data_IF_069137203631
#
_entry.id   IF_069137203631
#
_cell.length_a   1.000
_cell.length_b   1.000
_cell.length_c   1.000
_cell.angle_alpha   90.00
_cell.angle_beta   90.00
_cell.angle_gamma   90.00
#
_symmetry.space_group_name_H-M   'P 1'
#
loop_
_entity.id
_entity.type
_entity.pdbx_description
1 polymer ?
#
# COMPACT_ATOMS: atom_id res chain seq x y z
N UNK A 1 -11.42 10.93 -3.04
CA UNK A 1 -12.18 9.86 -4.04
C UNK A 1 -13.09 9.26 -4.03
N UNK A 2 -14.49 9.26 -4.74
CA UNK A 2 -15.48 8.68 -4.33
C UNK A 2 -15.89 7.29 -4.23
N UNK A 3 -16.31 6.56 -3.27
CA UNK A 3 -16.36 5.24 -3.20
C UNK A 3 -16.90 4.89 -4.09
N UNK A 4 -17.65 5.05 -4.91
CA UNK A 4 -18.27 4.33 -6.19
C UNK A 4 -16.94 4.12 -7.17
N UNK A 5 -15.90 4.85 -6.77
CA UNK A 5 -14.93 4.76 -7.73
C UNK A 5 -13.74 3.79 -7.61
N UNK A 6 -13.78 3.47 -6.17
CA UNK A 6 -13.55 2.42 -5.61
C UNK A 6 -13.77 1.00 -5.91
N UNK A 7 -15.36 1.01 -5.65
CA UNK A 7 -16.10 -0.15 -5.62
C UNK A 7 -16.34 -0.74 -7.54
N UNK A 8 -16.20 0.29 -8.27
CA UNK A 8 -15.79 -0.14 -10.03
C UNK A 8 -14.43 -0.45 -9.90
N UNK A 9 -13.09 -0.42 -9.33
CA UNK A 9 -11.96 -1.31 -9.33
C UNK A 9 -12.41 -2.09 -9.10
N UNK A 10 -12.95 -2.22 -7.73
CA UNK A 10 -12.58 -3.90 -7.28
C UNK A 10 -13.54 -4.71 -8.28
N UNK A 11 -14.81 -4.29 -8.72
CA UNK A 11 -15.36 -4.96 -9.61
C UNK A 11 -15.14 -5.24 -10.29
N UNK A 12 -14.25 -4.84 -11.36
CA UNK A 12 -13.19 -4.93 -12.61
C UNK A 12 -12.56 -6.32 -12.46
N UNK A 13 -11.68 -5.45 -10.98
CA UNK A 13 -10.85 -6.68 -10.45
C UNK A 13 -11.15 -8.15 -10.40
N UNK A 14 -12.81 -8.35 -9.67
CA UNK A 14 -13.60 -9.61 -10.05
C UNK A 14 -13.80 -10.19 -11.12
N UNK A 15 -14.36 -9.07 -12.08
CA UNK A 15 -14.69 -9.24 -13.37
C UNK A 15 -13.55 -10.51 -14.25
N UNK A 16 -12.39 -9.71 -13.69
CA UNK A 16 -11.40 -9.89 -14.56
C UNK A 16 -10.27 -11.57 -13.97
N UNK A 17 -10.90 -12.12 -12.48
CA UNK A 17 -10.30 -12.96 -11.91
C UNK A 17 -8.98 -12.19 -11.47
N UNK A 18 -8.70 -10.79 -11.03
CA UNK A 18 -6.95 -10.96 -10.61
C UNK A 18 -7.30 -10.82 -9.40
N UNK A 19 -6.76 -11.23 -8.63
CA UNK A 19 -6.40 -11.14 -7.73
C UNK A 19 -5.41 -10.08 -6.88
N UNK A 20 -5.33 -9.66 -5.34
CA UNK A 20 -4.75 -8.06 -5.09
C UNK A 20 -4.07 -8.67 -3.48
N UNK A 21 -2.84 -8.19 -3.25
CA UNK A 21 -2.79 -8.49 -2.12
C UNK A 21 -2.12 -6.93 -1.18
N UNK A 22 -1.84 -6.92 0.09
CA UNK A 22 -1.53 -5.53 0.92
C UNK A 22 -0.93 -5.80 2.03
N UNK A 23 0.39 -5.27 1.72
CA UNK A 23 1.16 -4.80 2.88
C UNK A 23 1.21 -3.56 3.45
N UNK A 24 0.61 -2.86 4.77
CA UNK A 24 0.45 -1.89 4.61
C UNK A 24 1.06 -1.16 6.17
N UNK A 25 2.30 -0.27 6.01
CA UNK A 25 2.37 0.29 7.30
C UNK A 25 1.59 1.67 7.74
N UNK A 26 1.56 2.93 7.52
CA UNK A 26 0.97 4.27 7.84
C UNK A 26 -0.40 3.72 7.38
N UNK A 27 -1.03 3.43 6.67
CA UNK A 27 -2.50 3.60 5.93
C UNK A 27 -2.92 1.81 7.12
N UNK A 28 -2.32 0.99 8.13
CA UNK A 28 -2.85 0.39 9.19
C UNK A 28 -4.04 -0.86 8.42
N UNK A 29 -4.42 -1.14 7.51
CA UNK A 29 -5.24 -1.78 7.01
C UNK A 29 -6.59 -0.74 6.16
N UNK A 30 -6.38 0.01 5.84
CA UNK A 30 -7.29 0.67 5.20
C UNK A 30 -7.52 0.67 3.76
N UNK A 31 -6.50 0.46 3.43
CA UNK A 31 -6.70 -0.17 1.84
C UNK A 31 -6.94 -1.40 1.95
N UNK A 32 -6.81 -2.66 2.02
CA UNK A 32 -7.33 -3.33 2.63
C UNK A 32 -9.25 -3.58 2.77
N UNK A 33 -9.45 -2.71 4.15
CA UNK A 33 -10.89 -2.70 4.66
C UNK A 33 -11.66 -1.70 3.39
N UNK A 34 -10.95 -1.25 2.46
CA UNK A 34 -11.83 -0.15 1.37
C UNK A 34 -12.19 -1.48 0.10
N UNK A 35 -10.87 -2.19 -0.24
CA UNK A 35 -11.01 -3.60 -1.04
C UNK A 35 -12.28 -4.23 -0.35
N UNK A 36 -12.98 -4.96 0.62
CA UNK A 36 -13.48 -5.38 1.08
C UNK A 36 -14.94 -4.28 1.78
N UNK A 37 -14.96 -3.59 1.09
CA UNK A 37 -16.17 -3.09 1.32
C UNK A 37 -17.02 -3.68 -0.11
N UNK A 38 -16.35 -4.02 -0.82
CA UNK A 38 -16.93 -4.44 -1.82
C UNK A 38 -17.46 -5.77 -2.26
N UNK A 39 -18.59 -5.79 -2.41
CA UNK A 39 -19.32 -7.54 -2.24
C UNK A 39 -18.86 -8.31 -3.25
N UNK A 40 -18.15 -9.42 -2.76
CA UNK A 40 -17.93 -10.74 -3.71
C UNK A 40 -16.29 -10.20 -3.87
N UNK A 41 -15.52 -9.55 -2.78
CA UNK A 41 -13.96 -9.28 -2.51
C UNK A 41 -12.72 -10.48 -2.30
N UNK A 42 -13.87 -11.40 -1.87
CA UNK A 42 -13.42 -12.41 -1.07
C UNK A 42 -12.52 -13.36 -2.38
N UNK A 43 -13.34 -13.29 -3.76
CA UNK A 43 -12.86 -13.95 -5.16
C UNK A 43 -11.94 -13.23 -5.34
N UNK A 44 -11.29 -12.09 -4.52
CA UNK A 44 -10.09 -11.90 -5.50
C UNK A 44 -9.01 -10.79 -4.47
N UNK A 45 -9.07 -11.29 -3.10
CA UNK A 45 -8.68 -10.60 -2.05
C UNK A 45 -8.42 -11.63 -1.40
N UNK A 46 -7.41 -12.08 -1.02
CA UNK A 46 -6.58 -13.49 0.01
C UNK A 46 -6.46 -12.57 1.57
N UNK A 47 -6.50 -11.95 1.44
CA UNK A 47 -6.18 -11.13 2.64
C UNK A 47 -4.55 -9.81 2.46
N UNK A 48 -3.95 -9.69 3.63
CA UNK A 48 -3.00 -8.95 3.61
C UNK A 48 -2.17 -8.67 5.15
N UNK A 49 -1.43 -7.83 5.07
CA UNK A 49 0.11 -7.84 5.97
C UNK A 49 -0.18 -6.07 6.89
N UNK A 50 -0.32 -5.90 7.63
CA UNK A 50 -0.42 -4.77 8.44
C UNK A 50 0.86 -4.94 9.09
N UNK A 51 2.17 -4.07 9.02
CA UNK A 51 3.67 -4.20 9.15
C UNK A 51 3.77 -2.66 9.90
N UNK A 52 3.51 -2.56 11.22
CA UNK A 52 3.71 -1.20 11.57
C UNK A 52 4.91 -0.78 11.94
N UNK A 53 5.62 -1.64 12.58
CA UNK A 53 7.16 -1.86 13.23
C UNK A 53 8.23 -2.08 12.06
N UNK A 54 9.26 -2.13 11.86
CA UNK A 54 10.32 -2.57 10.78
C UNK A 54 10.32 -3.67 11.55
N UNK A 55 10.62 -4.76 12.48
CA UNK A 55 10.58 -5.89 12.83
C UNK A 55 9.55 -6.61 12.57
N UNK A 56 8.52 -6.26 12.32
CA UNK A 56 7.14 -6.57 11.75
C UNK A 56 7.37 -6.93 10.39
N UNK A 57 7.29 -6.55 9.50
CA UNK A 57 8.33 -6.08 7.99
C UNK A 57 9.19 -7.45 7.56
N UNK A 58 10.22 -6.90 9.01
CA UNK A 58 10.94 -8.32 8.52
C UNK A 58 10.55 -9.82 9.06
N UNK A 59 9.79 -9.68 9.68
CA UNK A 59 9.23 -10.92 10.28
C UNK A 59 8.31 -11.95 9.29
N UNK A 60 7.78 -11.08 8.78
CA UNK A 60 6.69 -11.37 7.32
C UNK A 60 7.62 -12.02 6.08
N UNK A 61 8.96 -11.00 5.85
CA UNK A 61 9.89 -11.59 5.09
C UNK A 61 10.17 -10.83 4.29
N UNK A 62 10.18 -9.32 4.46
CA UNK A 62 11.04 -8.18 4.02
C UNK A 62 12.35 -8.49 3.91
N UNK A 63 13.58 -8.39 2.94
CA UNK A 63 14.56 -8.20 3.43
C UNK A 63 15.68 -6.97 4.47
N UNK A 64 15.95 -7.45 5.50
CA UNK A 64 16.33 -6.66 6.38
C UNK A 64 17.25 -5.40 5.40
N UNK A 65 18.17 -5.87 5.06
CA UNK A 65 19.04 -4.83 4.02
C UNK A 65 18.48 -4.28 2.93
N UNK A 66 17.11 -3.87 2.97
CA UNK A 66 16.53 -2.99 2.30
C UNK A 66 16.36 -1.96 3.25
N UNK A 67 15.68 -2.25 4.25
CA UNK A 67 15.53 -1.23 5.59
C UNK A 67 16.93 -0.34 5.61
N UNK A 68 18.23 -1.13 6.34
CA UNK A 68 19.39 -0.62 6.43
C UNK A 68 20.04 0.06 5.55
N UNK A 69 19.78 -0.15 4.29
CA UNK A 69 20.29 0.61 2.94
C UNK A 69 19.28 1.50 2.52
N UNK A 70 18.53 1.27 2.71
CA UNK A 70 17.24 2.06 2.03
C UNK A 70 16.55 3.28 2.58
N UNK A 71 16.65 2.79 4.30
CA UNK A 71 15.45 3.28 4.78
C UNK A 71 14.35 2.91 4.89
N UNK A 72 13.28 2.41 5.73
CA UNK A 72 11.47 2.60 6.33
C UNK A 72 11.50 3.35 5.15
N UNK A 73 11.65 4.57 4.91
CA UNK A 73 10.45 5.17 4.13
C UNK A 73 11.23 5.79 2.73
N UNK A 74 11.11 4.64 2.52
CA UNK A 74 11.63 4.91 0.62
C UNK A 74 10.59 4.32 -0.06
N UNK A 75 11.03 4.28 -1.83
CA UNK A 75 10.35 3.34 -2.86
C UNK A 75 10.91 1.76 -2.58
N UNK A 76 12.14 1.90 -2.05
CA UNK A 76 12.33 0.66 -2.37
C UNK A 76 11.80 -0.29 -1.02
N UNK A 77 11.91 0.50 0.13
CA UNK A 77 11.23 -0.57 0.89
C UNK A 77 9.47 -0.51 0.60
N UNK A 78 8.81 0.31 -0.18
CA UNK A 78 7.21 0.36 -0.68
C UNK A 78 7.62 -1.39 -1.44
N UNK A 79 8.38 -1.22 -2.75
CA UNK A 79 8.14 -2.66 -3.50
C UNK A 79 8.79 -3.66 -2.64
N UNK A 80 9.94 -3.91 -1.87
CA UNK A 80 9.92 -5.00 -1.33
C UNK A 80 8.85 -5.30 -0.17
N UNK A 81 7.68 -4.83 0.35
CA UNK A 81 7.11 -5.06 0.89
C UNK A 81 5.68 -5.39 -0.12
N UNK A 82 5.97 -4.64 -1.04
CA UNK A 82 4.64 -5.60 -2.08
C UNK A 82 4.64 -7.32 -2.51
N UNK A 83 6.31 -6.71 -3.08
CA UNK A 83 7.31 -8.29 -3.18
C UNK A 83 6.79 -9.21 -2.27
N UNK A 84 7.42 -9.39 -1.10
CA UNK A 84 6.94 -10.05 0.03
C UNK A 84 5.58 -10.27 -0.27
N UNK A 85 4.59 -9.53 0.59
CA UNK A 85 2.72 -9.60 0.09
C UNK A 85 2.19 -10.74 -1.18
N UNK A 86 2.55 -10.50 -2.31
CA UNK A 86 2.76 -10.97 -3.76
C UNK A 86 3.04 -12.53 -3.43
N UNK A 87 4.14 -12.58 -2.99
CA UNK A 87 5.45 -14.00 -2.88
C UNK A 87 4.21 -14.84 -2.17
N UNK A 88 4.08 -14.65 -0.87
CA UNK A 88 3.56 -15.21 0.19
C UNK A 88 1.99 -15.16 -0.10
N UNK A 89 1.45 -14.42 -0.51
CA UNK A 89 -0.21 -14.66 -1.12
C UNK A 89 -0.47 -14.88 -2.63
N UNK A 90 0.91 -15.23 -3.41
CA UNK A 90 0.48 -15.62 -4.49
C UNK A 90 -0.52 -15.21 -5.82
N UNK A 91 -0.28 -13.18 -5.09
CA UNK A 91 -1.72 -12.78 -6.07
C UNK A 91 -1.27 -11.92 -7.32
N UNK A 92 -1.89 -11.55 -8.16
CA UNK A 92 -1.37 -10.58 -9.44
C UNK A 92 -0.57 -9.58 -9.17
N UNK A 93 -1.90 -9.09 -8.00
CA UNK A 93 -1.41 -7.88 -8.17
C UNK A 93 -1.11 -7.50 -6.56
N UNK A 94 -0.04 -6.80 -5.89
CA UNK A 94 0.58 -6.21 -4.58
C UNK A 94 0.51 -5.11 -4.10
N UNK A 95 0.24 -4.56 -3.44
CA UNK A 95 0.46 -3.15 -2.71
C UNK A 95 1.18 -3.21 -1.65
N UNK A 96 2.20 -2.33 -2.01
CA UNK A 96 3.21 -2.31 -0.53
C UNK A 96 3.76 -0.69 -0.34
N UNK A 97 2.53 0.23 1.00
CA UNK A 97 2.93 1.19 1.55
C UNK A 97 3.67 1.61 2.87
N UNK A 98 4.64 2.35 2.72
CA UNK A 98 5.18 2.91 3.87
C UNK A 98 5.36 4.65 4.17
N UNK A 99 5.08 5.32 5.34
CA UNK A 99 5.21 6.59 5.20
C UNK A 99 5.03 7.49 6.29
N UNK A 100 4.91 8.32 6.58
CA UNK A 100 4.75 9.56 7.81
C UNK A 100 3.11 9.91 7.75
N UNK A 101 2.46 10.02 8.79
CA UNK A 101 1.32 10.83 8.89
C UNK A 101 1.95 12.55 9.35
N UNK A 102 1.14 12.51 10.22
CA UNK A 102 1.39 14.36 10.86
C UNK A 102 2.36 14.02 12.01
N UNK A 103 2.91 12.80 12.43
CA UNK A 103 4.51 13.31 13.60
C UNK A 103 5.46 12.42 12.65
N UNK A 104 6.54 12.93 12.59
CA UNK A 104 7.89 12.12 12.72
C UNK A 104 8.27 10.86 13.48
N UNK A 105 8.74 10.00 12.80
CA UNK A 105 9.07 8.95 13.38
C UNK A 105 10.51 9.07 14.47
N UNK A 106 10.04 8.68 15.50
CA UNK A 106 11.45 8.90 16.65
C UNK A 106 12.20 7.84 16.46
N UNK A 107 11.62 6.79 16.02
CA UNK A 107 12.88 5.55 15.74
C UNK A 107 13.46 5.81 14.07
N UNK A 108 13.12 6.85 13.49
CA UNK A 108 13.10 6.84 12.25
C UNK A 108 13.99 8.14 11.75
N UNK A 109 14.82 8.39 11.85
CA UNK A 109 15.56 9.90 11.76
C UNK A 109 15.29 10.24 10.32
N UNK A 110 15.13 9.56 8.99
CA UNK A 110 14.51 9.95 7.76
C UNK A 110 13.28 10.30 7.79
N UNK A 111 12.48 10.03 8.49
CA UNK A 111 11.27 10.33 8.69
C UNK A 111 11.08 12.02 8.30
N UNK A 112 9.95 12.13 7.38
CA UNK A 112 9.56 13.61 6.79
C UNK A 112 8.16 13.46 6.85
N UNK A 113 7.36 14.73 7.45
CA UNK A 113 6.26 14.79 7.51
C UNK A 113 5.27 14.35 6.23
N UNK A 114 4.12 14.06 5.91
CA UNK A 114 3.40 14.25 4.86
C UNK A 114 3.86 13.41 3.59
N UNK A 115 4.73 12.50 3.89
CA UNK A 115 5.23 11.20 2.77
C UNK A 115 5.15 10.19 3.05
N UNK A 116 4.58 9.90 1.86
CA UNK A 116 3.99 8.51 1.81
C UNK A 116 5.04 8.06 0.26
N UNK A 117 5.35 6.47 0.64
CA UNK A 117 5.49 5.54 -0.49
C UNK A 117 4.88 4.51 -0.86
N UNK A 118 4.63 4.27 -1.94
CA UNK A 118 3.90 2.79 -2.02
C UNK A 118 4.11 2.35 -3.51
N UNK A 119 4.25 0.98 -3.88
CA UNK A 119 4.18 0.40 -5.07
C UNK A 119 3.06 -0.35 -5.26
N UNK A 120 3.03 -0.58 -6.83
CA UNK A 120 1.76 -1.22 -6.98
C UNK A 120 2.52 -2.09 -8.04
N UNK A 121 2.44 -3.58 -7.90
CA UNK A 121 3.41 -4.56 -8.20
C UNK A 121 2.20 -5.37 -9.03
N UNK A 122 2.62 -5.66 -10.25
CA UNK A 122 1.54 -6.33 -11.21
C UNK A 122 2.81 -7.47 -12.15
N UNK A 123 2.33 -8.86 -11.53
CA UNK A 123 2.99 -9.98 -11.79
C UNK A 123 4.52 -9.57 -11.52
N UNK A 124 5.45 -9.32 -12.91
CA UNK A 124 6.70 -8.96 -12.10
C UNK A 124 7.22 -7.38 -12.22
N UNK A 125 6.57 -6.78 -12.92
CA UNK A 125 6.41 -5.25 -12.82
C UNK A 125 6.07 -4.21 -11.77
N UNK A 126 6.88 -3.41 -10.96
CA UNK A 126 6.94 -2.76 -10.22
C UNK A 126 6.61 -1.13 -10.57
N UNK A 127 5.77 -0.78 -9.89
CA UNK A 127 5.38 0.88 -9.99
C UNK A 127 5.29 1.53 -8.61
N UNK A 128 6.64 2.11 -8.57
CA UNK A 128 6.65 2.78 -7.45
C UNK A 128 6.35 4.43 -7.15
N UNK A 129 5.77 5.21 -6.31
CA UNK A 129 5.43 5.94 -6.38
C UNK A 129 5.35 7.03 -5.16
N UNK A 130 5.77 8.03 -5.04
CA UNK A 130 6.18 9.26 -3.81
C UNK A 130 5.01 9.97 -3.75
N UNK A 131 4.19 9.99 -2.76
CA UNK A 131 3.02 11.44 -2.50
C UNK A 131 3.91 12.38 -1.25
N UNK A 132 3.64 13.38 -1.91
CA UNK A 132 3.66 14.25 -0.16
C UNK A 132 2.96 15.56 -0.24
N UNK A 133 2.49 15.72 1.05
CA UNK A 133 1.02 16.24 1.20
C UNK A 133 1.31 17.42 2.06
N UNK A 134 0.53 18.35 2.54
CA UNK A 134 0.62 19.32 3.73
C UNK A 134 -0.33 18.80 4.38
N UNK A 135 -0.02 17.98 5.42
CA UNK A 135 -0.66 17.64 6.40
C UNK A 135 -1.44 18.24 7.37
N UNK A 136 -0.74 19.50 7.74
CA UNK A 136 -1.30 20.90 9.02
C UNK A 136 -2.81 21.16 8.84
N UNK A 137 -3.45 20.76 10.27
CA UNK A 137 -4.29 20.31 10.64
C UNK A 137 -5.32 19.54 10.07
N UNK A 138 -5.16 18.45 9.74
CA UNK A 138 -5.19 16.94 9.28
C UNK A 138 -5.06 16.26 10.33
N UNK A 139 -5.87 15.53 10.62
CA UNK A 139 -6.03 14.17 11.80
C UNK A 139 -5.49 12.81 11.30
N UNK A 140 -4.99 12.29 11.99
CA UNK A 140 -4.07 10.96 11.52
C UNK A 140 -5.27 10.11 10.60
N UNK A 141 -6.40 9.82 10.81
CA UNK A 141 -7.31 9.36 9.88
C UNK A 141 -7.57 10.09 8.61
N UNK A 142 -7.99 11.50 7.91
CA UNK A 142 -8.15 12.29 7.16
C UNK A 142 -6.91 11.47 6.35
N UNK A 143 -5.55 11.74 6.67
CA UNK A 143 -4.39 11.54 5.89
C UNK A 143 -4.27 10.32 5.90
N UNK A 144 -4.45 9.02 6.21
CA UNK A 144 -4.37 7.75 6.14
C UNK A 144 -5.55 7.67 4.67
N UNK A 145 -6.56 8.19 5.17
CA UNK A 145 -7.27 8.11 3.60
C UNK A 145 -7.45 8.83 2.50
N UNK A 146 -6.60 9.91 2.40
CA UNK A 146 -5.62 11.02 1.48
C UNK A 146 -4.77 9.87 0.89
N UNK A 147 -4.47 8.94 1.60
CA UNK A 147 -2.93 8.34 0.89
C UNK A 147 -3.67 6.43 0.51
N UNK A 148 -4.54 6.42 1.19
CA UNK A 148 -5.39 5.23 0.15
C UNK A 148 -6.35 5.81 -0.69
N UNK A 149 -6.81 7.15 -0.77
CA UNK A 149 -7.02 7.78 -2.25
C UNK A 149 -6.13 7.88 -3.08
N UNK A 150 -4.99 8.44 -2.97
CA UNK A 150 -4.46 8.38 -3.80
C UNK A 150 -3.46 6.61 -4.26
N UNK A 151 -3.36 6.04 -3.56
CA UNK A 151 -3.10 4.23 -4.15
C UNK A 151 -4.08 4.10 -5.08
N UNK A 152 -5.77 4.05 -4.89
CA UNK A 152 -6.53 3.24 -5.83
C UNK A 152 -7.04 4.40 -7.16
N UNK A 153 -6.60 5.75 -7.01
CA UNK A 153 -6.38 6.63 -8.01
C UNK A 153 -5.05 6.11 -8.99
N UNK A 154 -4.09 5.78 -8.57
CA UNK A 154 -2.85 5.48 -9.49
C UNK A 154 -3.11 3.76 -10.21
N UNK A 155 -3.69 2.98 -9.20
CA UNK A 155 -4.19 1.84 -9.43
C UNK A 155 -5.48 1.83 -10.69
N UNK A 156 -6.07 2.33 -10.52
CA UNK A 156 -7.16 2.84 -12.00
C UNK A 156 -6.20 3.26 -13.36
N UNK A 157 -5.32 4.10 -12.97
CA UNK A 157 -4.37 4.60 -14.39
C UNK A 157 -3.82 3.49 -14.48
N UNK A 158 -3.23 2.28 -13.81
CA UNK A 158 -2.45 1.10 -14.19
C UNK A 158 -3.63 0.49 -14.73
N UNK A 159 -4.70 0.09 -14.21
CA UNK A 159 -5.52 -1.16 -15.17
C UNK A 159 -5.86 -0.47 -16.16
N UNK A 160 -5.62 0.64 -16.60
CA UNK A 160 -6.07 1.19 -18.45
C UNK A 160 -4.99 0.41 -19.18
N UNK A 161 -3.89 -0.10 -18.56
CA UNK A 161 -2.91 -0.51 -19.34
C UNK A 161 -2.42 -2.07 -19.06
N UNK A 162 -3.84 -3.01 -18.28
CA UNK A 162 -3.49 -4.31 -17.98
C UNK A 162 -4.94 -5.20 -19.17
#
# INVERSE_FOLDING_TARGET
MNPNTIDSIIKQLIASHTTISTMESCTSGLIASLITDTEGASAIFPGGYVTYLNETKVFVGVDPSVIEIHGVYSPECAEAMARTVQENLHTAIAIGITGTTGNLDPNNADSVQGVVYFCILYKAQAHTFTFQTNVSGMTRHEIKQLYAEQVFAELELSLIHI
#
